data_IF_559004007898
#
_entry.id   IF_559004007898
#
_cell.length_a   1.000
_cell.length_b   1.000
_cell.length_c   1.000
_cell.angle_alpha   90.00
_cell.angle_beta   90.00
_cell.angle_gamma   90.00
#
_symmetry.space_group_name_H-M   'P 1'
#
loop_
_entity.id
_entity.type
_entity.pdbx_description
1 polymer ?
#
# COMPACT_ATOMS: atom_id res chain seq x y z
N UNK A 1 4.72 0.92 11.06
CA UNK A 1 5.20 2.54 11.60
C UNK A 1 6.46 2.46 10.91
N UNK A 2 6.92 3.57 10.79
CA UNK A 2 8.03 4.13 9.99
C UNK A 2 9.05 4.93 11.25
N UNK A 3 10.62 3.95 11.28
CA UNK A 3 11.46 5.04 11.86
C UNK A 3 11.47 6.39 12.18
N UNK A 4 11.04 7.21 11.01
CA UNK A 4 10.63 8.61 11.20
C UNK A 4 9.72 9.45 12.02
N UNK A 5 9.68 8.64 13.09
CA UNK A 5 8.47 8.94 14.31
C UNK A 5 8.97 9.75 15.89
N UNK A 6 8.23 10.37 16.37
CA UNK A 6 8.90 11.29 17.49
C UNK A 6 8.36 10.64 18.75
N UNK A 7 7.03 9.76 18.63
CA UNK A 7 6.60 8.69 20.09
C UNK A 7 7.31 7.56 19.87
N UNK A 8 7.53 6.65 20.92
CA UNK A 8 7.93 5.98 20.96
C UNK A 8 6.93 4.76 20.26
N UNK A 9 8.11 3.72 19.08
CA UNK A 9 7.26 2.67 18.44
C UNK A 9 6.70 1.21 18.96
N UNK A 10 7.12 1.60 20.48
CA UNK A 10 6.02 0.41 21.15
C UNK A 10 4.60 1.03 21.67
N UNK A 11 4.78 2.38 21.94
CA UNK A 11 3.75 3.16 22.28
C UNK A 11 2.38 3.24 20.90
N UNK A 12 3.11 2.81 19.65
CA UNK A 12 2.20 3.00 18.72
C UNK A 12 1.55 1.47 18.44
N UNK A 13 2.45 0.86 18.61
CA UNK A 13 2.37 -0.83 18.31
C UNK A 13 1.08 -1.30 19.19
N UNK A 14 1.70 -0.61 20.53
CA UNK A 14 0.46 -1.18 21.61
C UNK A 14 -0.81 -0.33 21.57
N UNK A 15 -1.03 0.69 20.87
CA UNK A 15 -2.61 1.05 20.58
C UNK A 15 -2.61 0.63 19.40
N UNK A 16 -2.03 0.43 18.17
CA UNK A 16 -2.89 -0.64 17.57
C UNK A 16 -2.96 -1.64 17.87
N UNK A 17 -2.51 -2.66 18.69
CA UNK A 17 -3.28 -4.21 18.97
C UNK A 17 -4.39 -3.81 20.55
N UNK A 18 -4.12 -2.69 20.77
CA UNK A 18 -5.35 -2.34 21.90
C UNK A 18 -6.52 -2.54 21.52
N UNK A 19 -6.65 -1.46 20.20
CA UNK A 19 -8.31 -0.95 19.24
C UNK A 19 -8.22 -2.34 17.95
N UNK A 20 -7.42 -3.27 18.08
CA UNK A 20 -7.54 -4.48 17.05
C UNK A 20 -7.35 -4.23 15.54
N UNK A 21 -6.56 -2.94 15.58
CA UNK A 21 -6.21 -3.23 14.29
C UNK A 21 -4.82 -4.05 13.66
N UNK A 22 -4.90 -4.22 12.62
CA UNK A 22 -3.36 -4.92 11.97
C UNK A 22 -2.75 -4.46 12.06
N UNK A 23 -1.44 -4.77 12.51
CA UNK A 23 -0.05 -4.12 12.08
C UNK A 23 0.83 -4.88 11.41
N UNK A 24 1.43 -4.24 10.73
CA UNK A 24 2.45 -4.95 9.71
C UNK A 24 3.90 -4.12 9.74
N UNK A 25 4.94 -4.55 9.86
CA UNK A 25 6.00 -4.33 9.45
C UNK A 25 6.59 -3.59 8.28
N UNK A 26 5.90 -4.45 6.92
CA UNK A 26 6.29 -4.21 5.44
C UNK A 26 4.91 -3.70 5.04
N UNK A 27 5.37 -2.63 4.45
CA UNK A 27 4.45 -1.63 3.65
C UNK A 27 3.89 -2.72 2.44
N UNK A 28 3.08 -3.04 2.31
CA UNK A 28 2.00 -3.83 0.98
C UNK A 28 1.35 -3.21 0.24
N UNK A 29 0.61 -3.58 -0.83
CA UNK A 29 -0.89 -2.97 -0.98
C UNK A 29 -1.91 -3.44 -0.22
N UNK A 30 -1.96 -4.12 0.70
CA UNK A 30 -2.93 -4.29 1.37
C UNK A 30 -2.99 -3.37 2.39
N UNK A 31 -1.20 -2.60 2.70
CA UNK A 31 -1.27 -1.74 3.90
C UNK A 31 -2.81 -0.64 3.74
N UNK A 32 -2.96 -0.19 4.98
CA UNK A 32 -4.45 0.40 4.28
C UNK A 32 -3.52 2.41 5.06
N UNK A 33 -2.75 2.01 5.94
CA UNK A 33 -1.98 3.46 6.59
C UNK A 33 -0.93 3.30 6.70
N UNK A 34 0.26 4.25 6.74
CA UNK A 34 1.47 4.34 7.29
C UNK A 34 1.57 5.17 8.33
N UNK A 35 2.25 5.17 9.60
CA UNK A 35 2.08 6.16 10.71
C UNK A 35 3.98 6.68 10.45
N UNK A 36 4.17 7.83 9.77
CA UNK A 36 5.51 8.74 9.96
C UNK A 36 5.46 9.77 10.00
N UNK A 37 6.16 10.85 10.31
CA UNK A 37 6.09 12.58 10.58
C UNK A 37 7.19 12.88 9.38
N UNK A 38 7.52 12.35 8.89
CA UNK A 38 8.34 12.74 7.92
C UNK A 38 7.89 12.86 6.18
N UNK A 39 6.95 14.18 5.91
CA UNK A 39 6.35 13.92 4.67
C UNK A 39 7.16 14.72 3.22
N UNK A 40 8.81 15.06 3.50
CA UNK A 40 9.58 15.59 2.71
C UNK A 40 10.74 14.45 2.57
N UNK A 41 11.68 14.31 1.55
CA UNK A 41 12.80 13.15 1.37
C UNK A 41 12.12 11.82 2.30
N UNK A 42 11.19 11.37 1.21
CA UNK A 42 10.65 10.23 1.79
C UNK A 42 11.68 8.82 1.74
N UNK A 43 12.28 8.14 2.59
CA UNK A 43 12.76 7.27 2.91
C UNK A 43 12.04 5.84 2.86
N UNK A 44 12.84 5.13 2.95
CA UNK A 44 12.41 3.57 3.38
C UNK A 44 10.89 3.20 3.25
N UNK A 45 10.16 2.97 4.53
CA UNK A 45 9.17 2.67 4.61
C UNK A 45 7.92 3.67 4.29
N UNK A 46 8.44 5.08 4.30
CA UNK A 46 7.49 6.02 3.22
C UNK A 46 7.59 6.36 2.09
N UNK A 47 8.50 6.02 1.28
CA UNK A 47 8.55 6.09 -0.32
C UNK A 47 8.18 4.94 -0.93
N UNK A 48 8.09 3.65 0.10
CA UNK A 48 7.45 2.38 -0.96
C UNK A 48 5.56 2.86 0.05
N UNK A 49 5.61 3.42 0.66
CA UNK A 49 3.94 3.82 0.58
C UNK A 49 3.76 4.64 -0.30
N UNK A 50 3.94 6.08 -0.24
CA UNK A 50 4.08 7.04 -1.67
C UNK A 50 3.56 6.21 -3.09
N UNK A 51 4.65 4.92 -3.35
CA UNK A 51 4.96 4.00 -4.40
C UNK A 51 3.63 3.43 -4.48
N UNK A 52 2.68 3.20 -3.70
CA UNK A 52 1.81 2.01 -3.92
C UNK A 52 0.40 3.34 -3.61
N UNK A 53 0.83 4.17 -3.47
CA UNK A 53 -1.06 5.27 -2.86
C UNK A 53 -1.07 5.03 -1.29
N UNK A 54 -0.40 4.36 -0.55
CA UNK A 54 -0.63 4.54 0.45
C UNK A 54 -0.60 5.55 1.62
N UNK A 55 -1.59 6.51 2.08
CA UNK A 55 -1.92 7.43 2.68
C UNK A 55 -0.58 7.40 4.24
N UNK A 56 -0.05 8.55 4.27
CA UNK A 56 0.80 8.94 5.38
C UNK A 56 0.04 9.92 6.43
N UNK A 57 0.35 9.12 7.37
CA UNK A 57 -0.01 10.13 8.98
C UNK A 57 0.68 10.48 9.73
N UNK A 58 1.12 11.60 10.51
CA UNK A 58 1.96 11.83 11.74
C UNK A 58 1.64 10.88 13.07
N UNK A 59 2.52 10.44 13.96
CA UNK A 59 1.85 10.05 15.46
C UNK A 59 1.41 10.16 15.79
N UNK A 60 1.11 12.07 16.46
CA UNK A 60 0.42 12.49 17.06
C UNK A 60 -1.13 12.09 16.07
N UNK A 61 -1.16 12.84 15.14
CA UNK A 61 -2.53 12.81 14.33
C UNK A 61 -3.24 10.93 14.66
N UNK A 62 -2.52 10.13 14.68
CA UNK A 62 -2.60 8.86 14.62
C UNK A 62 -3.06 8.53 16.37
N UNK A 63 -2.25 8.78 17.08
CA UNK A 63 -2.58 9.01 18.70
C UNK A 63 -4.34 9.69 19.07
N UNK A 64 -4.55 10.64 18.45
CA UNK A 64 -5.22 11.98 18.69
C UNK A 64 -6.62 10.83 17.92
N UNK A 65 -6.45 10.52 16.77
CA UNK A 65 -7.78 9.80 15.84
C UNK A 65 -8.00 8.60 16.76
N UNK A 66 -6.99 7.39 17.56
CA UNK A 66 -7.46 6.41 17.97
C UNK A 66 -7.73 6.55 19.47
N UNK A 67 -7.57 7.55 20.21
CA UNK A 67 -7.93 7.92 21.71
C UNK A 67 -9.59 8.78 21.81
N UNK A 68 -9.61 9.37 20.71
CA UNK A 68 -11.12 9.98 19.98
C UNK A 68 -12.15 9.29 19.42
N UNK A 69 -11.80 8.57 18.74
CA UNK A 69 -12.42 7.71 18.50
C UNK A 69 -12.73 6.39 19.17
N UNK A 70 -13.57 6.72 19.84
CA UNK A 70 -14.86 5.15 20.45
C UNK A 70 -14.76 4.17 19.00
N UNK A 71 -14.52 3.47 18.96
CA UNK A 71 -14.65 2.01 17.77
C UNK A 71 -15.91 1.35 18.08
N UNK A 72 -16.58 2.20 17.21
CA UNK A 72 -17.93 1.02 17.37
C UNK A 72 -17.73 0.43 16.22
N UNK A 73 -17.80 -1.21 16.56
CA UNK A 73 -17.11 -2.23 15.65
C UNK A 73 -18.87 -2.01 14.77
N UNK A 74 -18.79 -1.48 14.08
CA UNK A 74 -20.46 -1.54 12.81
C UNK A 74 -20.01 -0.16 12.13
N UNK A 75 -20.41 -1.28 10.99
CA UNK A 75 -20.69 -1.01 9.43
C UNK A 75 -20.02 -0.43 8.31
N UNK A 76 -19.26 -1.31 7.84
CA UNK A 76 -18.97 -1.52 6.61
C UNK A 76 -19.92 -0.43 5.65
N UNK A 77 -19.51 0.76 5.34
CA UNK A 77 -19.78 1.42 4.53
C UNK A 77 -20.04 1.36 2.98
N UNK A 78 -20.86 1.06 2.20
CA UNK A 78 -20.91 0.47 1.11
C UNK A 78 -19.41 1.46 0.11
N UNK A 79 -18.77 1.27 -0.75
CA UNK A 79 -17.60 1.82 -1.41
C UNK A 79 -18.61 3.03 -2.01
N UNK A 80 -17.85 4.18 -2.16
CA UNK A 80 -18.72 5.05 -2.78
C UNK A 80 -18.53 4.91 -4.62
N UNK A 81 -20.01 4.72 -5.02
CA UNK A 81 -20.11 4.49 -6.01
C UNK A 81 -19.14 4.64 -7.53
N UNK A 82 -18.17 4.03 -7.50
CA UNK A 82 -17.07 4.31 -8.54
C UNK A 82 -17.70 4.46 -9.86
N UNK A 83 -18.31 5.04 -10.55
CA UNK A 83 -19.08 5.39 -11.75
C UNK A 83 -17.88 4.31 -12.77
N UNK A 84 -18.65 3.19 -13.74
CA UNK A 84 -17.95 2.55 -14.65
C UNK A 84 -17.08 3.27 -15.35
N UNK A 85 -15.81 3.70 -15.45
CA UNK A 85 -15.42 4.02 -16.13
C UNK A 85 -14.63 3.19 -17.07
N UNK A 86 -15.81 3.57 -18.36
CA UNK A 86 -16.05 2.85 -19.58
C UNK A 86 -14.32 1.85 -20.13
N UNK A 87 -14.12 0.98 -19.59
CA UNK A 87 -12.88 -0.42 -20.49
C UNK A 87 -13.16 -0.27 -21.68
N UNK A 88 -12.94 0.60 -22.63
CA UNK A 88 -12.90 0.27 -23.89
C UNK A 88 -11.67 -1.16 -24.04
N UNK A 89 -13.09 -1.68 -24.52
CA UNK A 89 -11.87 -3.16 -24.26
C UNK A 89 -11.69 -2.93 -26.70
N UNK A 90 -10.25 -2.48 -26.73
CA UNK A 90 -9.96 -2.77 -27.95
C UNK A 90 -8.04 -2.96 -28.00
N UNK A 91 -7.78 -4.23 -28.03
CA UNK A 91 -6.26 -4.70 -28.38
C UNK A 91 -5.90 -5.97 -27.95
N UNK A 92 -6.40 -6.93 -28.75
CA UNK A 92 -5.69 -7.72 -29.02
C UNK A 92 -4.66 -7.64 -29.79
N UNK A 93 -3.50 -7.79 -29.37
CA UNK A 93 -2.31 -8.11 -30.31
C UNK A 93 -1.30 -9.36 -29.37
N UNK A 94 -1.11 -10.28 -30.26
CA UNK A 94 -0.83 -11.49 -29.89
C UNK A 94 0.68 -11.55 -29.82
N UNK A 95 0.66 -12.41 -28.52
CA UNK A 95 2.10 -12.98 -28.22
C UNK A 95 2.57 -13.60 -29.40
N UNK A 96 4.15 -13.34 -30.40
CA UNK A 96 4.44 -14.03 -30.98
C UNK A 96 5.12 -15.00 -30.66
N UNK A 97 5.22 -16.16 -30.41
CA UNK A 97 6.52 -17.43 -30.09
C UNK A 97 7.93 -17.68 -30.85
N UNK A 98 8.82 -17.06 -29.97
CA UNK A 98 9.95 -17.45 -30.82
C UNK A 98 10.34 -18.67 -31.56
N UNK A 99 10.34 -18.47 -32.80
CA UNK A 99 10.73 -19.79 -33.09
C UNK A 99 12.30 -20.22 -32.83
N UNK A 100 12.24 -21.21 -32.57
CA UNK A 100 13.55 -22.14 -31.70
C UNK A 100 14.17 -22.72 -33.70
N UNK A 101 14.65 -22.32 -34.39
CA UNK A 101 15.47 -22.96 -36.10
C UNK A 101 16.15 -23.49 -35.92
N UNK A 102 16.68 -24.86 -35.88
CA UNK A 102 17.39 -25.94 -35.23
C UNK A 102 18.74 -25.84 -36.67
N UNK A 103 19.79 -26.26 -36.84
CA UNK A 103 21.25 -26.68 -37.85
C UNK A 103 20.07 -26.96 -38.97
N UNK A 104 20.84 -26.41 -40.07
CA UNK A 104 21.90 -27.68 -40.79
C UNK A 104 22.42 -26.96 -42.32
N UNK A 105 23.74 -27.20 -42.65
CA UNK A 105 24.60 -27.68 -43.53
C UNK A 105 24.35 -26.81 -45.12
N UNK A 106 25.59 -25.75 -45.58
CA UNK A 106 26.26 -26.79 -46.45
C UNK A 106 25.99 -25.86 -48.47
N UNK A 107 27.39 -25.53 -48.74
CA UNK A 107 27.80 -25.12 -50.20
C UNK A 107 27.57 -23.95 -50.61
N UNK A 108 28.31 -23.31 -50.86
CA UNK A 108 29.11 -23.70 -52.17
C UNK A 108 30.55 -22.52 -52.01
#
# INVERSE_FOLDING_TARGET
>A
VAPEITADPDDIIRAITTHDLSYSEKVTRQTSLVVCNKRNNLSGKAMHAARKGVPLMTDDEFLTLITTTQITPGEPTPPPETSPVLRSITGRSTRQPRKKGSRRVSRR
#
